data_IF_848230085906
#
_entry.id   IF_848230085906
#
_cell.length_a   1.000
_cell.length_b   1.000
_cell.length_c   1.000
_cell.angle_alpha   90.00
_cell.angle_beta   90.00
_cell.angle_gamma   90.00
#
_symmetry.space_group_name_H-M   'P 1'
#
loop_
_entity.id
_entity.type
_entity.pdbx_description
1 polymer ?
#
# COMPACT_ATOMS: atom_id res chain seq x y z
N UNK A 1 -41.37 75.12 -45.11
CA UNK A 1 -41.35 73.47 -45.50
C UNK A 1 -39.87 73.37 -44.32
N UNK A 2 -39.87 73.08 -42.91
CA UNK A 2 -38.86 73.10 -41.97
C UNK A 2 -37.79 71.57 -42.05
N UNK A 3 -36.69 71.57 -42.38
CA UNK A 3 -36.32 70.40 -42.47
C UNK A 3 -35.26 69.89 -41.11
N UNK A 4 -35.45 68.87 -40.32
CA UNK A 4 -35.00 68.65 -39.06
C UNK A 4 -34.25 67.89 -39.48
N UNK A 5 -32.67 68.55 -38.81
CA UNK A 5 -31.46 67.56 -39.03
C UNK A 5 -31.58 66.80 -37.91
N UNK A 6 -32.12 65.05 -38.09
CA UNK A 6 -31.30 64.11 -37.23
C UNK A 6 -29.90 64.24 -36.71
N UNK A 7 -29.67 64.68 -35.31
CA UNK A 7 -28.08 64.08 -34.75
C UNK A 7 -27.90 62.81 -34.41
N UNK A 8 -27.08 62.15 -34.93
CA UNK A 8 -26.60 60.43 -35.00
C UNK A 8 -25.95 60.60 -33.42
N UNK A 9 -26.01 60.00 -32.49
CA UNK A 9 -25.35 59.79 -30.98
C UNK A 9 -24.73 58.50 -31.52
N UNK A 10 -23.27 58.85 -31.55
CA UNK A 10 -22.66 57.80 -31.09
C UNK A 10 -22.10 56.93 -30.07
N UNK A 11 -22.53 56.34 -29.57
CA UNK A 11 -22.17 55.24 -28.34
C UNK A 11 -21.05 54.65 -28.44
N UNK A 12 -20.05 55.27 -27.88
CA UNK A 12 -18.66 54.24 -28.19
C UNK A 12 -18.89 53.00 -26.78
N UNK A 13 -19.15 52.12 -27.18
CA UNK A 13 -18.93 50.63 -26.20
C UNK A 13 -17.47 50.74 -26.20
N UNK A 14 -17.65 50.84 -25.12
CA UNK A 14 -15.50 50.17 -24.26
C UNK A 14 -16.06 49.09 -23.61
N UNK A 15 -15.42 47.81 -24.38
CA UNK A 15 -15.45 46.45 -24.41
C UNK A 15 -14.49 46.77 -23.11
N UNK A 16 -14.78 46.43 -21.68
CA UNK A 16 -13.87 45.89 -20.70
C UNK A 16 -13.62 44.71 -20.55
N UNK A 17 -12.40 44.55 -21.17
CA UNK A 17 -11.52 43.00 -21.14
C UNK A 17 -11.15 42.52 -19.81
N UNK A 18 -11.87 42.04 -19.05
CA UNK A 18 -11.94 41.54 -17.34
C UNK A 18 -10.96 40.54 -17.81
N UNK A 19 -9.59 40.78 -17.65
CA UNK A 19 -8.70 39.42 -17.67
C UNK A 19 -8.98 38.93 -16.34
N UNK A 20 -9.50 37.84 -15.97
CA UNK A 20 -9.54 36.42 -15.04
C UNK A 20 -8.27 35.99 -15.61
N UNK A 21 -7.54 36.56 -14.42
CA UNK A 21 -6.12 35.45 -14.71
C UNK A 21 -6.27 34.01 -13.96
N UNK A 22 -6.72 32.98 -14.47
CA UNK A 22 -6.90 31.96 -14.21
C UNK A 22 -5.44 31.48 -13.74
N UNK A 23 -5.18 31.57 -12.40
CA UNK A 23 -4.27 31.18 -11.72
C UNK A 23 -4.39 29.51 -11.64
N UNK A 24 -3.38 29.15 -12.75
CA UNK A 24 -3.25 27.54 -13.24
C UNK A 24 -2.87 27.11 -12.21
N UNK A 25 -3.01 26.59 -10.79
CA UNK A 25 -2.58 25.94 -9.71
C UNK A 25 -2.03 24.84 -10.18
N UNK A 26 -0.48 24.37 -10.48
CA UNK A 26 -0.29 23.01 -10.80
C UNK A 26 -0.70 21.98 -9.46
N UNK A 27 -1.88 21.94 -9.93
CA UNK A 27 -2.62 20.30 -9.33
C UNK A 27 -1.76 19.27 -9.87
N UNK A 28 -1.00 18.95 -8.82
CA UNK A 28 0.39 17.91 -8.65
C UNK A 28 -0.52 16.48 -8.21
N UNK A 29 -0.69 15.38 -8.75
CA UNK A 29 -1.43 14.26 -8.04
C UNK A 29 -0.54 14.22 -6.80
N UNK A 30 -1.43 14.55 -5.38
CA UNK A 30 -0.94 14.86 -4.08
C UNK A 30 -1.99 13.49 -3.35
N UNK A 31 -0.66 12.97 -2.65
CA UNK A 31 -1.37 12.02 -2.05
C UNK A 31 -1.83 12.53 -0.86
N UNK A 32 -2.40 11.78 0.32
CA UNK A 32 -3.14 12.20 1.74
C UNK A 32 -2.52 12.99 2.27
N UNK A 33 -2.62 13.46 3.40
CA UNK A 33 -1.60 13.98 4.10
C UNK A 33 -1.53 13.39 5.40
N UNK A 34 -0.24 13.13 5.58
CA UNK A 34 0.37 11.82 6.84
C UNK A 34 -0.15 12.49 7.98
N UNK A 35 -0.67 11.45 9.06
CA UNK A 35 -0.67 12.30 10.40
C UNK A 35 0.76 12.35 10.97
N UNK A 36 0.71 13.44 12.06
CA UNK A 36 2.32 13.64 12.74
C UNK A 36 2.90 12.53 13.32
N UNK A 37 2.19 11.34 13.61
CA UNK A 37 2.60 10.40 14.53
C UNK A 37 3.35 9.10 13.15
N UNK A 38 3.40 9.43 12.00
CA UNK A 38 3.94 9.04 10.97
C UNK A 38 4.84 9.94 10.07
N UNK A 39 6.33 9.13 9.83
CA UNK A 39 7.44 9.74 8.79
C UNK A 39 7.19 9.27 7.48
N UNK A 40 7.15 10.08 6.68
CA UNK A 40 6.55 9.56 4.87
C UNK A 40 8.47 9.33 4.94
N UNK A 41 8.38 8.48 3.67
CA UNK A 41 9.81 7.22 3.50
C UNK A 41 10.44 8.51 2.42
N UNK A 42 9.71 9.47 1.67
CA UNK A 42 10.15 10.43 0.96
C UNK A 42 11.14 11.47 1.74
N UNK A 43 10.73 11.80 2.69
CA UNK A 43 11.41 12.32 3.64
C UNK A 43 13.01 12.45 3.94
N UNK A 44 13.38 13.72 4.22
CA UNK A 44 14.99 13.57 4.67
C UNK A 44 15.17 12.40 6.24
N UNK A 45 14.04 13.02 7.35
CA UNK A 45 13.54 11.95 8.19
C UNK A 45 13.60 10.11 7.76
N UNK A 46 12.80 9.96 6.94
CA UNK A 46 12.26 8.72 6.72
C UNK A 46 13.72 8.13 5.83
N UNK A 47 14.03 8.65 5.16
CA UNK A 47 15.52 8.64 4.29
C UNK A 47 16.49 8.02 5.28
N UNK A 48 16.82 9.08 6.29
CA UNK A 48 17.76 8.98 7.50
C UNK A 48 17.71 7.35 8.18
N UNK A 49 16.49 7.34 8.16
CA UNK A 49 15.78 6.30 9.31
C UNK A 49 15.94 4.99 8.61
N UNK A 50 15.91 4.88 7.21
CA UNK A 50 16.28 3.38 6.33
C UNK A 50 18.29 3.57 6.29
N UNK A 51 18.61 4.29 6.52
CA UNK A 51 20.12 4.71 6.13
C UNK A 51 20.81 3.34 7.71
N UNK A 52 20.08 4.34 8.53
CA UNK A 52 20.50 3.77 10.23
C UNK A 52 20.13 2.65 10.14
N UNK A 53 18.80 1.86 9.96
CA UNK A 53 18.58 0.96 10.00
C UNK A 53 19.16 -0.53 9.99
N UNK A 54 19.20 -1.39 10.98
CA UNK A 54 20.06 -2.94 10.77
C UNK A 54 19.15 -3.97 10.30
N UNK A 55 18.33 -3.37 10.56
CA UNK A 55 17.05 -4.65 9.57
C UNK A 55 16.53 -4.52 8.47
N UNK A 56 17.10 -4.31 7.79
CA UNK A 56 16.32 -4.10 6.39
C UNK A 56 16.75 -4.84 4.83
N UNK A 57 17.08 -6.07 5.19
CA UNK A 57 17.25 -7.01 3.92
C UNK A 57 16.16 -7.25 3.59
N UNK A 58 14.79 -7.07 3.53
CA UNK A 58 13.72 -7.38 2.97
C UNK A 58 13.59 -6.11 1.98
N UNK A 59 13.97 -4.79 2.13
CA UNK A 59 14.03 -3.52 1.77
C UNK A 59 14.24 -3.35 -0.01
N UNK A 60 15.62 -3.97 -0.55
CA UNK A 60 16.01 -4.04 -1.90
C UNK A 60 15.04 -5.20 -2.54
N UNK A 61 14.53 -6.36 -1.91
CA UNK A 61 13.88 -7.36 -3.06
C UNK A 61 12.53 -6.90 -2.98
N UNK A 62 11.51 -6.43 -1.83
CA UNK A 62 10.78 -6.11 -2.10
C UNK A 62 10.46 -4.12 -2.84
N UNK A 63 11.49 -3.20 -2.62
CA UNK A 63 11.59 -1.88 -4.07
C UNK A 63 11.52 -2.45 -4.91
N UNK A 64 12.11 -3.61 -5.20
CA UNK A 64 12.26 -3.98 -6.55
C UNK A 64 11.07 -4.34 -7.48
N UNK A 65 10.50 -4.81 -6.59
CA UNK A 65 8.91 -5.45 -6.82
C UNK A 65 7.85 -4.42 -6.59
N UNK A 66 7.81 -3.24 -6.06
CA UNK A 66 7.27 -1.90 -5.64
C UNK A 66 5.90 -1.83 -6.51
N UNK A 67 4.95 -2.32 -6.21
CA UNK A 67 3.68 -1.84 -7.45
C UNK A 67 2.58 -1.15 -6.72
N UNK A 68 1.73 -0.69 -7.38
CA UNK A 68 0.63 0.18 -7.11
C UNK A 68 -0.94 -1.09 -7.14
N UNK A 69 -1.53 -1.37 -5.85
CA UNK A 69 -2.85 -2.33 -6.22
C UNK A 69 -3.64 -1.16 -7.26
N UNK A 70 -4.45 -2.31 -7.75
CA UNK A 70 -5.10 -2.17 -9.36
C UNK A 70 -6.56 -1.22 -9.20
N UNK A 71 -6.87 -1.47 -7.36
CA UNK A 71 -8.47 -1.37 -6.98
C UNK A 71 -8.13 -1.05 -5.29
N UNK A 72 -9.30 -0.88 -5.27
CA UNK A 72 -9.19 -0.13 -3.98
C UNK A 72 -9.17 -1.57 -2.55
N UNK A 73 -9.73 -2.74 -3.30
CA UNK A 73 -9.71 -3.84 -2.96
C UNK A 73 -8.14 -4.93 -3.19
N UNK A 74 -7.49 -4.78 -3.71
CA UNK A 74 -6.12 -5.76 -4.09
C UNK A 74 -4.94 -5.17 -3.44
N UNK A 75 -5.05 -4.85 -2.02
CA UNK A 75 -3.62 -4.14 -1.54
C UNK A 75 -3.40 -5.56 -0.81
N UNK A 76 -3.95 -6.93 -0.72
CA UNK A 76 -3.50 -8.04 -0.69
C UNK A 76 -2.53 -8.54 -2.01
N UNK A 77 -3.15 -8.62 -2.82
CA UNK A 77 -2.82 -8.87 -4.09
C UNK A 77 -1.82 -8.18 -4.37
N UNK A 78 -1.41 -6.74 -4.51
CA UNK A 78 -0.33 -6.27 -5.14
C UNK A 78 0.43 -6.63 -4.29
N UNK A 79 0.42 -7.08 -2.87
CA UNK A 79 1.33 -7.27 -1.72
C UNK A 79 1.97 -8.79 -2.35
N UNK A 80 1.12 -9.93 -2.43
CA UNK A 80 1.52 -11.08 -2.25
C UNK A 80 2.44 -11.20 -3.94
N UNK A 81 2.37 -10.31 -4.73
CA UNK A 81 2.62 -10.50 -5.87
C UNK A 81 3.97 -10.02 -5.85
N UNK A 82 4.39 -8.66 -5.16
CA UNK A 82 5.37 -8.05 -4.57
C UNK A 82 6.52 -9.08 -3.95
N UNK A 83 5.73 -10.17 -2.62
CA UNK A 83 6.48 -10.94 -2.35
C UNK A 83 7.20 -12.31 -2.80
N UNK A 84 5.97 -12.76 -3.82
CA UNK A 84 6.21 -14.04 -4.56
C UNK A 84 7.23 -13.84 -5.90
N UNK A 85 7.29 -12.27 -6.16
CA UNK A 85 8.01 -11.92 -6.97
C UNK A 85 9.79 -11.74 -6.41
N UNK A 86 9.73 -11.44 -4.97
CA UNK A 86 10.90 -11.21 -4.24
C UNK A 86 11.48 -13.01 -3.66
N UNK A 87 10.79 -13.40 -3.13
CA UNK A 87 11.01 -14.89 -2.92
C UNK A 87 11.28 -15.88 -4.32
N UNK A 88 10.90 -15.00 -5.42
CA UNK A 88 11.52 -16.28 -6.76
C UNK A 88 11.08 -17.43 -6.74
N UNK A 89 9.66 -17.05 -6.79
CA UNK A 89 8.65 -18.77 -6.76
C UNK A 89 8.37 -18.61 -8.04
N UNK A 90 8.24 -19.68 -8.78
CA UNK A 90 7.63 -19.86 -9.56
C UNK A 90 6.52 -19.28 -10.51
N UNK A 91 6.34 -18.20 -11.21
CA UNK A 91 5.51 -17.51 -11.51
C UNK A 91 4.58 -18.47 -12.92
N UNK A 92 3.10 -17.88 -13.09
CA UNK A 92 2.59 -18.19 -14.19
C UNK A 92 3.51 -17.31 -15.29
N UNK A 93 2.67 -17.49 -16.39
CA UNK A 93 3.33 -16.58 -17.57
C UNK A 93 2.28 -15.42 -17.53
N UNK A 94 2.82 -14.37 -18.06
CA UNK A 94 2.16 -13.02 -17.83
C UNK A 94 2.16 -12.93 -19.75
N UNK A 95 0.81 -12.55 -19.47
CA UNK A 95 0.14 -12.58 -20.94
C UNK A 95 0.80 -11.23 -21.40
N UNK A 96 1.09 -9.85 -20.68
CA UNK A 96 1.74 -9.39 -21.85
C UNK A 96 3.12 -8.85 -21.85
N UNK A 97 3.84 -9.74 -20.91
CA UNK A 97 5.40 -10.00 -21.17
C UNK A 97 5.87 -11.46 -21.60
N UNK A 98 5.03 -12.16 -22.19
CA UNK A 98 6.06 -13.00 -22.95
C UNK A 98 6.88 -13.05 -23.86
N UNK A 99 7.80 -14.33 -23.99
CA UNK A 99 7.55 -15.59 -23.07
C UNK A 99 8.07 -15.54 -21.57
N UNK A 100 8.19 -14.45 -21.08
CA UNK A 100 8.46 -14.05 -19.78
C UNK A 100 7.36 -14.48 -18.29
N UNK A 101 8.37 -15.31 -17.27
CA UNK A 101 7.01 -15.40 -16.39
C UNK A 101 7.20 -14.62 -15.04
N UNK A 102 6.14 -13.89 -14.60
CA UNK A 102 6.49 -12.87 -13.82
C UNK A 102 4.97 -12.87 -12.51
N UNK A 103 4.80 -12.39 -11.60
CA UNK A 103 3.60 -12.41 -10.98
C UNK A 103 2.95 -11.05 -11.12
N UNK A 104 2.09 -10.48 -11.68
CA UNK A 104 1.25 -9.78 -11.89
C UNK A 104 -0.07 -9.59 -11.04
N UNK A 105 -0.98 -9.13 -10.79
CA UNK A 105 -2.10 -8.50 -10.02
C UNK A 105 -3.32 -9.34 -11.29
N UNK A 106 -2.78 -9.11 -12.49
CA UNK A 106 -3.70 -9.88 -13.53
C UNK A 106 -3.76 -11.14 -13.63
N UNK A 107 -2.40 -11.81 -13.48
CA UNK A 107 -2.41 -13.03 -13.20
C UNK A 107 -2.44 -14.45 -12.16
N UNK A 108 -2.27 -13.30 -11.17
CA UNK A 108 -2.26 -13.89 -9.69
C UNK A 108 -3.41 -14.63 -9.35
N UNK A 109 -4.38 -15.10 -9.77
CA UNK A 109 -5.69 -16.02 -10.18
C UNK A 109 -5.81 -16.59 -11.28
N UNK A 110 -4.64 -16.95 -12.23
CA UNK A 110 -4.52 -18.16 -12.86
C UNK A 110 -4.61 -19.64 -12.71
N UNK A 111 -3.92 -19.06 -11.11
CA UNK A 111 -3.97 -20.98 -10.46
C UNK A 111 -4.93 -21.12 -9.81
N UNK A 112 -5.96 -22.45 -10.17
CA UNK A 112 -7.15 -22.87 -9.71
C UNK A 112 -7.27 -22.93 -7.98
N UNK A 113 -5.70 -23.52 -7.39
CA UNK A 113 -5.97 -23.53 -5.69
C UNK A 113 -5.83 -22.22 -5.18
N UNK A 114 -5.82 -21.04 -6.22
CA UNK A 114 -6.14 -19.69 -5.43
C UNK A 114 -7.36 -19.65 -5.63
N UNK A 115 -8.95 -19.88 -6.39
CA UNK A 115 -9.89 -19.77 -6.59
C UNK A 115 -10.25 -20.74 -5.63
N UNK A 116 -9.91 -21.82 -5.02
CA UNK A 116 -10.31 -22.51 -4.14
C UNK A 116 -9.91 -21.73 -2.78
N UNK A 117 -9.27 -20.73 -2.28
CA UNK A 117 -9.14 -20.13 -1.26
C UNK A 117 -10.42 -18.96 -1.34
N UNK A 118 -10.23 -17.79 -2.24
CA UNK A 118 -11.54 -16.96 -2.53
C UNK A 118 -11.27 -16.75 -3.76
N UNK A 119 -12.15 -16.79 -4.65
CA UNK A 119 -12.58 -15.90 -6.25
C UNK A 119 -12.14 -14.48 -6.26
N UNK A 120 -11.52 -14.85 -7.61
CA UNK A 120 -11.14 -13.47 -7.83
C UNK A 120 -12.18 -12.22 -8.09
N UNK A 121 -13.77 -12.32 -8.14
CA UNK A 121 -14.38 -11.29 -7.94
C UNK A 121 -14.85 -11.06 -6.63
N UNK A 122 -14.76 -12.06 -5.67
CA UNK A 122 -15.03 -11.73 -4.52
C UNK A 122 -13.92 -10.90 -3.56
N UNK A 123 -12.54 -10.99 -4.02
CA UNK A 123 -11.15 -10.34 -3.56
C UNK A 123 -11.41 -9.08 -4.01
N UNK A 124 -11.85 -8.92 -5.62
CA UNK A 124 -12.29 -7.48 -6.48
C UNK A 124 -12.72 -6.35 -5.51
N UNK A 125 -14.12 -7.20 -4.62
CA UNK A 125 -15.14 -6.35 -3.84
C UNK A 125 -15.24 -5.98 -2.69
N UNK A 126 -14.24 -6.96 -1.87
CA UNK A 126 -14.12 -6.92 -0.41
C UNK A 126 -12.65 -7.28 0.44
N UNK A 127 -11.51 -7.31 -0.77
CA UNK A 127 -10.53 -7.78 -0.17
C UNK A 127 -10.08 -8.81 0.05
N UNK A 128 -9.57 -9.45 1.21
CA UNK A 128 -9.40 -10.84 2.20
C UNK A 128 -8.49 -10.51 3.31
N UNK A 129 -8.80 -11.39 4.39
CA UNK A 129 -8.72 -11.90 5.77
C UNK A 129 -7.69 -12.31 5.75
N UNK A 130 -7.00 -12.12 6.90
CA UNK A 130 -5.53 -12.77 7.10
C UNK A 130 -5.01 -14.26 7.32
N UNK A 131 -6.21 -14.98 7.26
CA UNK A 131 -6.33 -16.25 7.24
C UNK A 131 -5.98 -16.79 5.56
N UNK A 132 -6.78 -16.02 4.73
CA UNK A 132 -7.24 -16.21 3.33
C UNK A 132 -5.81 -15.63 2.65
N UNK A 133 -5.03 -14.88 3.11
CA UNK A 133 -3.68 -13.91 2.97
C UNK A 133 -2.53 -15.34 2.72
N UNK A 134 -2.85 -16.13 3.87
CA UNK A 134 -1.79 -16.96 4.39
C UNK A 134 -2.16 -18.08 3.28
N UNK A 135 -3.34 -18.58 3.06
CA UNK A 135 -3.87 -19.87 1.87
C UNK A 135 -3.64 -19.40 0.61
N UNK A 136 -3.91 -17.89 0.13
CA UNK A 136 -3.32 -17.26 -1.26
C UNK A 136 -1.46 -17.75 -1.61
N UNK A 137 -0.94 -17.79 -0.78
CA UNK A 137 0.79 -17.94 -0.43
C UNK A 137 1.00 -19.05 -0.22
N UNK A 138 0.49 -19.86 0.60
CA UNK A 138 0.17 -21.13 0.06
C UNK A 138 0.43 -22.03 -0.82
N UNK A 139 -0.59 -21.50 -1.75
CA UNK A 139 -1.35 -21.83 -2.89
C UNK A 139 -0.37 -22.08 -4.35
N UNK A 140 0.41 -20.83 -3.74
CA UNK A 140 2.00 -21.04 -4.56
C UNK A 140 3.29 -21.75 -4.18
N UNK A 141 3.00 -22.43 -2.96
CA UNK A 141 4.03 -23.53 -2.64
C UNK A 141 5.20 -22.21 -1.68
N UNK A 142 4.59 -21.02 -1.22
CA UNK A 142 5.49 -20.65 -0.12
C UNK A 142 5.30 -21.20 1.28
N UNK A 143 6.19 -21.07 2.04
CA UNK A 143 5.98 -21.77 3.58
C UNK A 143 5.56 -20.29 4.34
N UNK A 144 4.38 -20.35 4.78
CA UNK A 144 3.47 -19.49 5.83
C UNK A 144 3.35 -19.81 7.12
N UNK A 145 3.45 -18.85 7.59
CA UNK A 145 3.01 -18.56 9.33
C UNK A 145 2.42 -17.24 9.81
N UNK A 146 0.90 -17.43 9.70
CA UNK A 146 0.06 -16.32 10.14
C UNK A 146 -0.09 -16.20 11.54
N UNK A 147 0.09 -15.20 12.68
CA UNK A 147 -0.37 -14.60 13.57
C UNK A 147 -0.85 -13.76 13.77
N UNK A 148 -2.34 -13.90 14.53
CA UNK A 148 -3.13 -13.11 15.20
C UNK A 148 -2.58 -12.25 16.37
N UNK A 149 -3.43 -10.93 16.11
CA UNK A 149 -2.82 -10.57 17.41
C UNK A 149 -3.10 -10.41 19.16
N UNK A 150 -4.29 -11.32 18.53
CA UNK A 150 -5.05 -11.93 19.98
C UNK A 150 -4.31 -13.12 20.36
N UNK A 151 -3.04 -13.79 19.52
CA UNK A 151 -2.67 -15.05 20.11
C UNK A 151 -1.27 -15.19 19.86
N UNK A 152 -0.64 -13.52 20.12
CA UNK A 152 0.69 -13.22 20.63
C UNK A 152 0.98 -11.50 21.35
N UNK A 153 1.74 -10.91 21.29
CA UNK A 153 1.63 -9.47 21.79
C UNK A 153 3.04 -8.54 21.63
N UNK A 154 2.76 -7.44 21.72
CA UNK A 154 3.62 -6.35 21.63
C UNK A 154 4.85 -6.77 21.00
N UNK A 155 5.82 -7.06 22.23
CA UNK A 155 6.95 -7.73 22.28
C UNK A 155 7.32 -8.85 21.52
N UNK A 156 6.28 -9.87 21.12
CA UNK A 156 7.07 -10.53 20.77
C UNK A 156 6.97 -10.29 18.96
N UNK A 157 5.85 -9.51 18.33
CA UNK A 157 5.66 -9.05 17.06
C UNK A 157 6.60 -7.92 16.64
N UNK A 158 7.67 -7.58 17.37
CA UNK A 158 8.39 -7.07 17.37
C UNK A 158 9.94 -7.60 17.29
N UNK A 159 9.78 -8.56 18.17
CA UNK A 159 11.05 -9.23 18.08
C UNK A 159 11.70 -10.13 16.94
N UNK A 160 9.97 -10.81 16.42
CA UNK A 160 10.28 -11.68 15.81
C UNK A 160 10.09 -11.08 14.21
N UNK A 161 9.38 -9.65 13.80
CA UNK A 161 9.71 -8.93 12.90
C UNK A 161 11.17 -8.15 12.60
N UNK A 162 11.71 -7.54 13.37
CA UNK A 162 12.64 -7.29 13.60
C UNK A 162 14.03 -8.08 12.92
N UNK A 163 13.60 -9.46 13.38
CA UNK A 163 14.47 -10.65 13.67
C UNK A 163 14.21 -11.02 12.17
N UNK A 164 13.28 -11.26 11.46
CA UNK A 164 12.59 -11.80 9.99
C UNK A 164 13.77 -11.05 8.66
N UNK A 165 13.49 -9.26 9.34
CA UNK A 165 14.18 -8.30 8.16
C UNK A 165 15.61 -8.21 8.62
N UNK A 166 16.51 -8.84 9.04
CA UNK A 166 18.05 -9.18 9.13
C UNK A 166 17.66 -10.59 8.46
N UNK A 167 17.04 -11.52 7.74
CA UNK A 167 17.07 -12.65 6.95
C UNK A 167 16.74 -12.46 5.57
N UNK A 168 17.51 -12.85 4.48
CA UNK A 168 17.07 -12.61 3.35
C UNK A 168 16.05 -14.08 2.90
N UNK A 169 15.44 -13.75 2.15
CA UNK A 169 14.35 -14.91 1.52
C UNK A 169 13.00 -14.74 2.16
N UNK A 170 12.78 -14.25 2.95
CA UNK A 170 11.86 -14.21 3.65
C UNK A 170 10.89 -13.33 3.98
N UNK A 171 9.75 -12.50 3.93
CA UNK A 171 8.74 -10.84 4.23
C UNK A 171 8.01 -11.58 5.25
N UNK A 172 8.18 -10.40 6.30
CA UNK A 172 6.62 -9.91 6.69
C UNK A 172 5.60 -9.43 5.75
N UNK A 173 4.40 -9.62 6.33
CA UNK A 173 3.07 -9.32 5.87
C UNK A 173 2.49 -8.60 7.12
N UNK A 174 1.82 -7.37 7.23
CA UNK A 174 0.97 -7.02 8.33
C UNK A 174 -0.84 -6.23 7.41
N UNK A 175 -1.70 -7.16 8.03
CA UNK A 175 -2.97 -7.08 8.25
C UNK A 175 -3.33 -5.50 9.47
N UNK A 176 -3.61 -4.74 9.14
CA UNK A 176 -3.79 -3.65 10.23
C UNK A 176 -4.92 -2.93 9.60
N UNK A 177 -5.40 -1.81 10.66
CA UNK A 177 -6.98 -0.39 10.34
C UNK A 177 -6.12 0.86 10.43
N UNK A 178 -6.21 0.84 9.23
CA UNK A 178 -5.55 2.19 8.61
C UNK A 178 -5.85 3.41 9.76
N UNK A 179 -7.13 3.43 10.00
CA UNK A 179 -7.47 4.33 11.07
C UNK A 179 -6.68 4.32 12.38
N UNK A 180 -6.33 3.32 12.85
CA UNK A 180 -5.59 2.93 13.98
C UNK A 180 -4.42 4.03 14.05
N UNK A 181 -3.39 4.24 12.90
CA UNK A 181 -2.37 4.88 12.49
C UNK A 181 -2.72 6.35 11.91
N UNK A 182 -3.63 6.52 12.25
CA UNK A 182 -4.05 8.32 11.58
C UNK A 182 -4.15 8.28 10.57
N UNK A 183 -4.64 7.14 9.95
CA UNK A 183 -4.91 7.30 8.00
C UNK A 183 -5.97 7.34 7.85
N UNK A 184 -6.87 7.64 6.59
CA UNK A 184 -8.32 7.42 6.38
C UNK A 184 -9.01 5.47 6.84
N UNK A 185 -9.93 5.56 7.23
CA UNK A 185 -10.78 4.26 7.39
C UNK A 185 -10.46 3.14 6.12
N UNK A 186 -10.36 1.98 7.04
CA UNK A 186 -10.54 0.53 6.36
C UNK A 186 -9.12 -0.38 6.82
N UNK A 187 -9.69 -1.34 6.16
CA UNK A 187 -8.33 -2.59 6.80
C UNK A 187 -7.48 -2.50 5.35
N UNK A 188 -6.14 -2.76 5.78
CA UNK A 188 -5.16 -2.80 4.98
C UNK A 188 -4.35 -3.76 4.88
N UNK A 189 -3.18 -4.38 3.42
CA UNK A 189 -2.25 -5.35 3.59
C UNK A 189 -1.13 -4.81 3.42
N UNK A 190 -0.22 -4.72 3.79
CA UNK A 190 0.91 -4.53 3.09
C UNK A 190 2.19 -5.15 3.61
N UNK A 191 3.58 -4.86 3.01
CA UNK A 191 4.92 -5.61 3.51
C UNK A 191 5.52 -4.77 4.23
N UNK A 192 6.68 -5.00 5.28
CA UNK A 192 6.93 -4.42 6.09
C UNK A 192 8.59 -4.36 5.85
N UNK A 193 9.48 -3.23 5.09
CA UNK A 193 10.42 -3.65 4.56
C UNK A 193 11.92 -3.26 5.40
N UNK A 194 11.64 -2.18 6.45
CA UNK A 194 12.89 -2.21 7.19
C UNK A 194 12.61 -2.00 8.78
N UNK A 195 13.55 -2.08 9.94
CA UNK A 195 12.51 -2.05 11.13
C UNK A 195 14.16 -1.29 11.57
N UNK A 196 13.92 0.39 12.26
CA UNK A 196 14.81 1.08 12.93
C UNK A 196 14.51 0.94 14.51
N UNK A 197 15.79 0.45 15.38
CA UNK A 197 15.83 -0.17 16.19
C UNK A 197 15.92 1.06 17.13
N UNK A 198 16.48 2.25 16.49
CA UNK A 198 16.56 3.55 17.62
C UNK A 198 15.23 4.21 17.66
N UNK A 199 14.11 4.01 17.13
CA UNK A 199 12.98 5.06 16.97
C UNK A 199 12.01 3.89 17.31
N UNK A 200 12.15 2.98 17.39
CA UNK A 200 11.28 1.66 17.18
C UNK A 200 10.02 1.85 16.36
N UNK A 201 10.31 2.13 14.92
CA UNK A 201 9.69 2.10 13.35
C UNK A 201 9.56 0.95 12.95
N UNK A 202 8.17 0.80 12.22
CA UNK A 202 9.01 -0.72 11.16
C UNK A 202 8.48 0.50 9.74
N UNK A 203 9.28 0.49 8.32
CA UNK A 203 9.04 0.58 7.33
C UNK A 203 7.46 0.39 6.66
N UNK A 204 6.46 0.59 6.34
CA UNK A 204 5.32 -0.07 5.90
C UNK A 204 5.78 0.33 4.06
N UNK A 205 5.72 -0.44 3.19
CA UNK A 205 5.88 -0.04 1.62
C UNK A 205 3.93 -0.37 1.49
N UNK A 206 3.25 1.03 1.38
CA UNK A 206 1.76 1.01 1.16
C UNK A 206 1.83 0.90 -0.23
N UNK A 207 0.91 -0.17 -0.82
CA UNK A 207 0.76 -0.09 -2.43
C UNK A 207 -0.68 0.40 -2.67
N UNK A 208 -1.07 1.33 -1.48
CA UNK A 208 -2.13 1.99 -2.16
C UNK A 208 -1.36 3.13 -2.42
N UNK A 209 -0.33 3.56 -3.53
CA UNK A 209 0.51 4.64 -3.56
C UNK A 209 -0.09 5.55 -3.79
N UNK A 210 -1.21 5.72 -4.23
CA UNK A 210 -1.86 6.94 -4.80
C UNK A 210 -2.77 7.25 -3.69
N UNK A 211 -2.66 7.11 -2.43
CA UNK A 211 -3.18 7.50 -1.29
C UNK A 211 -2.42 8.22 0.16
N UNK A 212 -1.11 7.31 -0.07
CA UNK A 212 -0.20 7.34 0.67
C UNK A 212 1.00 6.96 0.25
N UNK A 213 2.49 7.70 0.34
CA UNK A 213 3.70 7.57 0.47
C UNK A 213 3.84 6.18 1.18
N UNK A 214 4.73 5.33 0.93
CA UNK A 214 5.27 4.64 2.33
C UNK A 214 5.59 5.35 3.75
N UNK A 215 5.43 4.87 4.70
CA UNK A 215 5.30 5.21 5.94
C UNK A 215 6.38 4.42 7.07
N UNK A 216 7.10 4.99 7.94
CA UNK A 216 7.41 4.84 9.50
C UNK A 216 6.51 4.95 10.32
N UNK A 217 6.30 3.48 10.38
CA UNK A 217 5.45 3.50 11.59
C UNK A 217 5.93 3.42 13.51
N UNK A 218 5.31 3.66 14.67
CA UNK A 218 5.79 3.60 15.20
C UNK A 218 5.43 1.72 15.61
N UNK A 219 6.24 0.77 16.29
CA UNK A 219 5.79 -0.47 16.36
C UNK A 219 4.26 -0.84 17.04
N UNK A 220 4.36 0.30 18.26
CA UNK A 220 3.22 0.07 19.15
C UNK A 220 2.17 0.76 18.61
N UNK A 221 1.77 2.00 17.52
CA UNK A 221 0.79 2.14 16.28
C UNK A 221 0.21 0.95 15.83
N UNK A 222 1.44 0.46 15.56
CA UNK A 222 1.26 -1.06 14.32
C UNK A 222 0.78 -1.90 14.98
N UNK A 223 0.85 -2.27 16.48
CA UNK A 223 0.58 -3.30 17.12
C UNK A 223 -1.13 -2.81 17.30
N UNK A 224 -0.94 -1.58 17.91
CA UNK A 224 -2.69 -1.72 18.20
C UNK A 224 -3.84 -1.87 17.05
N UNK A 225 -3.09 -1.58 15.81
CA UNK A 225 -3.75 -1.60 14.57
C UNK A 225 -4.28 -2.90 14.22
N UNK A 226 -3.34 -3.89 14.28
CA UNK A 226 -3.19 -5.23 14.25
C UNK A 226 -4.06 -5.61 15.05
N UNK A 227 -4.26 -5.53 16.33
CA UNK A 227 -4.57 -5.55 17.65
C UNK A 227 -6.69 -5.52 17.47
N UNK A 228 -7.05 -4.99 16.11
CA UNK A 228 -8.58 -4.67 15.83
C UNK A 228 -8.89 -5.31 15.32
N UNK A 229 -10.55 -5.78 15.59
CA UNK A 229 -11.42 -6.59 15.12
C UNK A 229 -11.67 -6.54 13.41
N UNK A 230 -10.93 -7.69 12.66
CA UNK A 230 -11.41 -7.38 11.61
C UNK A 230 -13.15 -7.74 11.10
N UNK A 231 -13.84 -6.88 10.91
CA UNK A 231 -15.31 -7.55 10.54
C UNK A 231 -15.83 -8.40 9.51
N UNK A 232 -15.00 -8.85 8.36
CA UNK A 232 -15.23 -9.99 7.93
C UNK A 232 -14.81 -11.18 8.01
N UNK A 233 -14.55 -11.73 9.47
CA UNK A 233 -13.17 -12.78 9.73
C UNK A 233 -13.65 -12.94 11.49
N UNK A 234 -14.43 -11.37 12.09
CA UNK A 234 -14.78 -11.92 13.24
C UNK A 234 -13.14 -11.77 14.48
N UNK A 235 -12.32 -11.54 13.95
CA UNK A 235 -11.00 -12.11 14.55
C UNK A 235 -10.19 -11.10 14.62
N UNK A 236 -8.69 -10.91 15.08
CA UNK A 236 -8.23 -10.03 15.39
C UNK A 236 -6.89 -10.01 13.84
N UNK A 237 -6.99 -9.08 13.43
CA UNK A 237 -5.80 -8.53 12.47
C UNK A 237 -4.66 -9.14 12.95
N UNK A 238 -3.23 -8.71 12.13
CA UNK A 238 -2.40 -9.38 12.72
C UNK A 238 -1.16 -9.58 11.39
N UNK A 239 -0.16 -10.22 11.67
CA UNK A 239 0.87 -10.59 10.35
C UNK A 239 1.14 -11.87 9.63
N UNK A 240 1.86 -11.99 8.88
CA UNK A 240 2.19 -12.98 8.17
C UNK A 240 3.47 -13.20 7.66
N UNK A 241 4.58 -14.08 7.78
CA UNK A 241 5.95 -14.15 7.64
C UNK A 241 5.74 -15.39 6.79
N UNK A 242 6.31 -15.09 5.08
CA UNK A 242 6.53 -16.25 3.77
C UNK A 242 7.64 -16.30 3.86
N UNK A 243 7.77 -17.05 3.19
CA UNK A 243 9.40 -17.81 2.81
C UNK A 243 9.18 -18.67 1.80
N UNK A 244 10.11 -18.87 1.30
CA UNK A 244 10.40 -20.20 -0.04
C UNK A 244 10.81 -21.15 1.00
N UNK A 245 9.84 -22.34 0.10
CA UNK A 245 10.54 -24.04 0.68
C UNK A 245 12.24 -23.80 0.47
#
# INVERSE_FOLDING_TARGET
MKIQKIKTLKTSLKYLILGACLAGGNVFAQTLPLSPNLIGFDSPEGEKLLIESKSKDDFFPLSMQFITQDNQAYCGVATMVMVLNGLKITAPEAPQYKPYKVFTQENFFSNENTQKVLPAEVVARQGMTLNQLGGFLESYGAKVKVYRASDTSLAEFRKLAAENLKQPGNFVIVNYLRKAIGQEIGGHISPLAAYNEQTDRFLILDVSRYKYPPVWVKTADLWKSMATVDSTSGKTRGFVFASKN
#
